data_IF_351978013058
#
_entry.id   IF_351978013058
#
_cell.length_a   1.000
_cell.length_b   1.000
_cell.length_c   1.000
_cell.angle_alpha   90.00
_cell.angle_beta   90.00
_cell.angle_gamma   90.00
#
_symmetry.space_group_name_H-M   'P 1'
#
loop_
_entity.id
_entity.type
_entity.pdbx_description
1 polymer ?
#
# COMPACT_ATOMS: atom_id res chain seq x y z
N UNK A 1 -29.35 15.04 6.59
CA UNK A 1 -28.06 15.86 6.15
C UNK A 1 -27.97 15.43 4.88
N UNK A 2 -28.04 16.67 4.06
CA UNK A 2 -27.82 16.59 2.75
C UNK A 2 -26.18 15.87 2.11
N UNK A 3 -26.67 14.65 1.88
CA UNK A 3 -25.21 13.92 1.48
C UNK A 3 -24.46 14.49 -0.02
N UNK A 4 -25.24 15.68 -0.83
CA UNK A 4 -25.07 16.25 -1.80
C UNK A 4 -23.98 17.25 -1.95
N UNK A 5 -23.62 17.74 -0.40
CA UNK A 5 -22.63 18.83 -0.16
C UNK A 5 -21.16 18.06 0.28
N UNK A 6 -21.22 17.03 1.21
CA UNK A 6 -20.47 16.34 1.61
C UNK A 6 -19.73 15.76 0.00
N UNK A 7 -20.37 15.06 -0.57
CA UNK A 7 -19.90 14.40 -1.50
C UNK A 7 -18.60 15.71 -2.13
N UNK A 8 -19.85 16.53 -2.54
CA UNK A 8 -18.99 17.85 -3.52
C UNK A 8 -17.78 18.28 -2.63
N UNK A 9 -17.92 18.95 -1.42
CA UNK A 9 -16.31 18.94 -0.85
C UNK A 9 -15.66 18.09 -0.59
N UNK A 10 -16.33 16.43 -0.31
CA UNK A 10 -14.87 15.56 -0.43
C UNK A 10 -14.22 15.76 -2.07
N UNK A 11 -14.72 16.13 -3.29
CA UNK A 11 -14.30 15.79 -4.58
C UNK A 11 -13.46 17.25 -5.03
N UNK A 12 -13.97 18.31 -3.85
CA UNK A 12 -13.41 19.75 -4.18
C UNK A 12 -12.25 19.62 -3.49
N UNK A 13 -11.94 19.08 -2.08
CA UNK A 13 -10.93 18.59 -1.25
C UNK A 13 -9.76 17.37 -2.56
N UNK A 14 -10.59 16.97 -2.99
CA UNK A 14 -9.27 16.31 -3.98
C UNK A 14 -8.75 16.89 -4.73
N UNK A 15 -9.95 18.22 -5.83
CA UNK A 15 -9.17 18.32 -6.54
C UNK A 15 -8.03 19.70 -6.02
N UNK A 16 -8.19 20.06 -5.00
CA UNK A 16 -7.84 21.07 -4.29
C UNK A 16 -6.04 20.60 -4.00
N UNK A 17 -6.14 19.40 -3.40
CA UNK A 17 -4.79 18.55 -3.21
C UNK A 17 -3.74 18.77 -4.20
N UNK A 18 -4.59 18.07 -5.69
CA UNK A 18 -3.78 17.73 -6.58
C UNK A 18 -3.19 18.97 -7.09
N UNK A 19 -4.03 20.10 -7.28
CA UNK A 19 -3.49 21.17 -7.51
C UNK A 19 -2.81 21.50 -6.43
N UNK A 20 -2.11 21.50 -5.39
CA UNK A 20 -1.35 21.95 -4.34
C UNK A 20 0.07 20.98 -4.69
N UNK A 21 -0.23 19.67 -5.30
CA UNK A 21 0.85 18.60 -5.54
C UNK A 21 1.66 18.88 -6.87
N UNK A 22 0.20 19.23 -7.70
CA UNK A 22 0.96 19.70 -9.19
C UNK A 22 1.61 21.73 -9.11
N UNK A 23 2.24 21.99 -8.09
CA UNK A 23 2.86 23.34 -7.91
C UNK A 23 4.32 22.74 -7.44
N UNK A 24 4.74 22.31 -8.43
CA UNK A 24 6.70 22.65 -7.93
C UNK A 24 7.06 24.19 -8.07
N UNK A 25 7.65 24.44 -7.49
CA UNK A 25 8.46 26.28 -7.73
C UNK A 25 8.87 26.07 -9.27
N UNK A 26 8.59 26.80 -10.00
CA UNK A 26 9.22 26.92 -11.23
C UNK A 26 10.24 27.32 -10.95
N UNK A 27 11.36 27.52 -12.47
CA UNK A 27 13.07 27.70 -12.14
C UNK A 27 13.13 29.54 -11.43
N UNK A 28 11.89 30.18 -11.64
CA UNK A 28 12.30 31.56 -10.95
C UNK A 28 11.83 31.63 -9.54
N UNK A 29 11.34 30.28 -8.84
CA UNK A 29 11.22 30.53 -7.25
C UNK A 29 9.09 30.58 -6.88
N UNK A 30 8.62 30.87 -8.26
CA UNK A 30 7.08 31.28 -7.91
C UNK A 30 6.00 29.73 -8.10
N UNK A 31 5.58 29.41 -7.17
CA UNK A 31 4.64 28.48 -6.29
C UNK A 31 3.79 28.64 -7.63
N UNK A 32 3.56 27.49 -8.40
CA UNK A 32 2.50 27.30 -9.22
C UNK A 32 1.12 26.61 -8.88
N UNK A 33 0.85 27.21 -7.17
CA UNK A 33 -0.25 26.28 -6.92
C UNK A 33 -1.46 27.30 -7.25
N UNK A 34 -1.43 28.27 -7.37
CA UNK A 34 -2.95 28.91 -7.38
C UNK A 34 -3.84 28.44 -8.56
N UNK A 35 -5.26 28.90 -8.38
CA UNK A 35 -6.25 28.50 -9.14
C UNK A 35 -5.73 28.77 -10.90
N UNK A 36 -5.25 30.00 -10.25
CA UNK A 36 -5.28 31.34 -11.88
C UNK A 36 -3.84 30.51 -12.75
N UNK A 37 -3.19 30.05 -12.25
CA UNK A 37 -1.82 29.24 -13.08
C UNK A 37 -2.63 28.28 -13.18
N UNK A 38 -3.33 27.07 -12.68
CA UNK A 38 -3.67 25.96 -12.96
C UNK A 38 -4.67 26.54 -13.78
N UNK A 39 -5.79 27.25 -14.05
CA UNK A 39 -6.70 27.98 -14.68
C UNK A 39 -6.02 28.78 -16.15
N UNK A 40 -5.08 28.84 -16.20
CA UNK A 40 -4.20 29.24 -17.25
C UNK A 40 -3.70 28.31 -17.71
N UNK A 41 -3.48 27.02 -17.04
CA UNK A 41 -2.23 26.04 -18.01
C UNK A 41 -3.89 25.42 -18.70
N UNK A 42 -4.37 24.53 -17.72
CA UNK A 42 -6.27 24.16 -18.45
C UNK A 42 -6.20 24.94 -19.83
N UNK A 43 -6.21 26.51 -19.74
CA UNK A 43 -6.73 27.25 -21.06
C UNK A 43 -5.37 26.97 -22.11
N UNK A 44 -3.94 27.02 -21.77
CA UNK A 44 -3.25 26.73 -22.92
C UNK A 44 -3.19 25.11 -23.23
N UNK A 45 -3.82 23.95 -22.51
CA UNK A 45 -3.87 22.90 -23.23
C UNK A 45 -5.22 22.68 -24.46
N UNK A 46 -5.84 23.30 -23.57
CA UNK A 46 -7.57 22.91 -23.76
C UNK A 46 -7.76 24.54 -24.28
N UNK A 47 -7.70 24.75 -25.09
CA UNK A 47 -8.03 26.56 -25.47
C UNK A 47 -9.47 26.67 -25.50
N UNK A 48 -10.64 25.69 -25.28
CA UNK A 48 -11.93 25.94 -25.33
C UNK A 48 -12.67 25.93 -24.01
N UNK A 49 -12.02 25.59 -23.11
CA UNK A 49 -12.54 24.96 -21.71
C UNK A 49 -12.70 26.07 -21.28
N UNK A 50 -13.73 25.96 -19.83
CA UNK A 50 -14.54 27.00 -19.76
C UNK A 50 -14.08 26.76 -17.87
N UNK A 51 -13.04 26.13 -17.74
CA UNK A 51 -12.10 26.14 -16.32
C UNK A 51 -11.41 27.25 -16.66
N UNK A 52 -12.18 28.17 -15.41
CA UNK A 52 -11.86 29.45 -14.86
C UNK A 52 -11.13 29.04 -13.00
N UNK A 53 -10.33 30.20 -12.83
CA UNK A 53 -10.36 30.53 -10.88
C UNK A 53 -11.83 30.29 -10.49
N UNK A 54 -12.24 30.69 -10.54
CA UNK A 54 -13.63 31.09 -9.92
C UNK A 54 -14.81 29.61 -10.14
N UNK A 55 -14.37 28.95 -11.32
CA UNK A 55 -14.99 27.70 -11.27
C UNK A 55 -14.24 26.52 -10.48
N UNK A 56 -12.59 26.89 -11.04
CA UNK A 56 -11.96 25.69 -9.30
C UNK A 56 -12.38 26.24 -7.96
N UNK A 57 -12.74 27.45 -7.88
CA UNK A 57 -12.81 27.99 -6.58
C UNK A 57 -14.12 27.10 -6.13
N UNK A 58 -15.18 27.16 -6.98
CA UNK A 58 -16.52 26.79 -6.73
C UNK A 58 -16.48 25.37 -6.02
N UNK A 59 -15.75 24.59 -7.24
CA UNK A 59 -15.40 23.13 -7.08
C UNK A 59 -14.75 22.82 -5.66
N UNK A 60 -13.90 23.28 -5.68
CA UNK A 60 -12.79 22.96 -4.30
C UNK A 60 -13.66 23.31 -3.45
N UNK A 61 -14.07 24.49 -3.07
CA UNK A 61 -15.43 24.48 -2.11
C UNK A 61 -16.63 23.66 -1.89
N UNK A 62 -16.88 22.91 -2.79
CA UNK A 62 -17.88 22.04 -3.16
C UNK A 62 -19.29 23.25 -3.44
N UNK A 63 -19.17 24.02 -3.51
CA UNK A 63 -20.27 24.79 -3.85
C UNK A 63 -20.96 24.95 -5.35
N UNK A 64 -20.20 23.52 -5.98
CA UNK A 64 -20.39 23.36 -7.75
C UNK A 64 -20.28 21.91 -7.72
N UNK A 65 -20.98 21.39 -8.26
CA UNK A 65 -20.95 19.97 -8.44
C UNK A 65 -19.52 19.87 -9.86
N UNK A 66 -18.76 19.50 -9.61
CA UNK A 66 -17.43 18.67 -10.48
C UNK A 66 -18.42 18.41 -12.11
N UNK A 67 -18.52 18.39 -13.20
CA UNK A 67 -18.67 18.51 -14.24
C UNK A 67 -17.26 17.44 -15.26
N UNK A 68 -17.82 15.85 -15.58
CA UNK A 68 -17.05 15.32 -16.24
C UNK A 68 -15.86 15.96 -17.29
N UNK A 69 -16.80 17.24 -18.16
CA UNK A 69 -15.59 17.92 -19.17
C UNK A 69 -14.58 18.48 -18.11
N UNK A 70 -14.86 19.03 -17.07
CA UNK A 70 -14.43 20.26 -16.57
C UNK A 70 -13.09 19.19 -15.60
N UNK A 71 -13.37 17.70 -15.06
CA UNK A 71 -12.73 17.29 -14.26
C UNK A 71 -11.40 16.39 -15.03
N UNK A 72 -12.15 16.22 -16.90
CA UNK A 72 -10.73 15.81 -17.73
C UNK A 72 -9.64 16.99 -18.00
N UNK A 73 -10.62 17.87 -18.56
CA UNK A 73 -9.53 19.35 -18.72
C UNK A 73 -8.87 19.52 -17.39
N UNK A 74 -9.00 19.35 -16.14
CA UNK A 74 -8.47 19.68 -15.08
C UNK A 74 -7.31 18.39 -14.57
N UNK A 75 -7.58 17.44 -14.60
CA UNK A 75 -6.76 15.85 -15.11
C UNK A 75 -5.95 16.21 -16.32
N UNK A 76 -5.83 16.31 -17.58
CA UNK A 76 -4.64 16.90 -18.11
C UNK A 76 -4.34 17.87 -18.06
N UNK A 77 -4.45 19.05 -17.75
CA UNK A 77 -3.33 20.37 -17.27
C UNK A 77 -2.66 19.79 -16.03
N UNK A 78 -2.86 18.93 -14.99
CA UNK A 78 -2.12 18.33 -13.86
C UNK A 78 -1.49 17.20 -14.18
N UNK A 79 -1.53 16.28 -15.36
CA UNK A 79 -1.02 15.60 -15.36
C UNK A 79 -0.99 14.26 -14.93
N UNK A 80 -2.24 14.26 -14.48
CA UNK A 80 -2.76 13.22 -13.10
C UNK A 80 -3.64 12.27 -13.71
N UNK A 81 -3.90 11.05 -13.64
CA UNK A 81 -5.04 9.77 -13.68
C UNK A 81 -6.32 10.63 -13.22
N UNK A 82 -7.84 10.48 -13.99
CA UNK A 82 -9.11 11.24 -13.96
C UNK A 82 -9.06 10.96 -12.20
N UNK A 83 -8.87 9.68 -12.23
CA UNK A 83 -9.42 8.77 -10.66
C UNK A 83 -9.10 9.62 -9.55
N UNK A 84 -7.51 10.35 -10.05
CA UNK A 84 -7.19 11.16 -8.49
C UNK A 84 -7.74 12.19 -8.23
N UNK A 85 -8.66 13.12 -9.27
CA UNK A 85 -9.68 13.76 -8.79
C UNK A 85 -10.64 13.56 -7.46
N UNK A 86 -11.68 11.84 -7.83
CA UNK A 86 -12.03 11.47 -7.45
C UNK A 86 -11.88 10.32 -5.59
N UNK A 87 -10.64 9.90 -5.81
CA UNK A 87 -10.01 9.46 -4.95
C UNK A 87 -9.18 10.10 -4.32
N UNK A 88 -9.02 10.37 -2.94
CA UNK A 88 -7.90 11.19 -1.90
C UNK A 88 -6.60 9.78 -2.13
N UNK A 89 -5.54 10.67 -2.35
CA UNK A 89 -4.38 9.98 -2.03
C UNK A 89 -3.80 9.71 -1.31
N UNK A 90 -3.84 11.23 -0.31
CA UNK A 90 -3.42 11.96 0.88
C UNK A 90 -4.17 10.68 1.91
N UNK A 91 -5.22 10.35 1.29
CA UNK A 91 -6.14 9.19 2.32
C UNK A 91 -6.09 7.96 2.13
N UNK A 92 -4.63 7.40 2.01
CA UNK A 92 -5.19 6.00 1.31
C UNK A 92 -6.23 5.10 1.66
N UNK A 93 -5.72 4.76 3.36
CA UNK A 93 -6.52 3.71 3.82
C UNK A 93 -7.86 4.16 4.77
N UNK A 94 -8.57 5.65 4.09
CA UNK A 94 -9.47 6.04 4.47
C UNK A 94 -10.51 5.46 3.40
N UNK A 95 -11.77 5.32 4.20
CA UNK A 95 -13.10 4.86 3.11
C UNK A 95 -13.25 5.92 2.57
N UNK A 96 -13.93 5.93 0.84
CA UNK A 96 -14.23 6.85 -0.05
C UNK A 96 -15.98 7.10 -0.14
N UNK A 97 -16.26 8.29 0.68
CA UNK A 97 -17.71 8.42 0.75
C UNK A 97 -18.13 8.60 -0.90
N UNK A 98 -17.61 8.52 -1.79
CA UNK A 98 -18.26 8.48 -3.19
C UNK A 98 -18.97 7.08 -3.40
N UNK A 99 -18.65 6.00 -2.63
CA UNK A 99 -18.57 4.45 -2.92
C UNK A 99 -18.90 3.78 -1.64
N UNK A 100 -20.45 3.69 -1.83
CA UNK A 100 -21.60 3.21 -0.46
C UNK A 100 -20.67 1.51 0.10
N UNK A 101 -19.74 1.29 -0.95
CA UNK A 101 -19.51 -0.10 -0.16
C UNK A 101 -18.33 -0.37 0.81
N UNK A 102 -17.63 1.11 1.08
CA UNK A 102 -17.10 1.22 2.69
C UNK A 102 -15.72 1.05 1.86
N UNK A 103 -15.52 0.90 0.22
CA UNK A 103 -13.72 0.73 0.08
C UNK A 103 -13.11 1.89 0.20
N UNK A 104 -11.79 1.00 0.51
CA UNK A 104 -10.61 2.99 0.68
C UNK A 104 -10.52 3.05 -0.37
N UNK A 105 -9.55 4.69 -0.20
CA UNK A 105 -9.17 5.38 -1.41
C UNK A 105 -7.93 3.80 -2.34
N UNK A 106 -7.38 3.61 -1.55
CA UNK A 106 -6.05 2.84 -2.24
C UNK A 106 -6.70 1.11 -2.76
N UNK A 107 -8.03 0.75 -2.22
CA UNK A 107 -8.77 -0.21 -3.00
C UNK A 107 -9.52 0.16 -4.28
N UNK A 108 -9.72 1.46 -4.36
CA UNK A 108 -10.74 1.85 -5.53
C UNK A 108 -9.54 2.27 -6.76
N UNK A 109 -8.25 2.36 -6.52
CA UNK A 109 -7.31 3.02 -7.13
C UNK A 109 -7.04 1.79 -7.70
N UNK A 110 -6.56 0.83 -7.06
CA UNK A 110 -5.72 -0.81 -7.25
C UNK A 110 -7.28 -1.18 -7.95
N UNK A 111 -8.37 -1.37 -7.94
CA UNK A 111 -9.09 -1.50 -8.69
C UNK A 111 -9.29 -1.06 -10.64
N UNK A 112 -8.58 0.29 -10.21
CA UNK A 112 -8.51 1.00 -11.47
C UNK A 112 -7.72 0.83 -12.66
N UNK A 113 -6.80 0.12 -11.90
CA UNK A 113 -5.37 -0.46 -12.56
C UNK A 113 -5.70 -1.46 -13.72
N UNK A 114 -6.21 -0.81 -14.86
CA UNK A 114 -6.14 -2.03 -15.83
C UNK A 114 -4.95 -2.78 -15.71
N UNK A 115 -5.30 -3.99 -15.94
CA UNK A 115 -3.60 -4.92 -15.96
C UNK A 115 -2.17 -4.48 -17.29
N UNK A 116 -3.43 -4.23 -18.27
CA UNK A 116 -2.43 -4.04 -19.32
C UNK A 116 -1.42 -2.60 -19.66
N UNK A 117 -1.93 -1.37 -18.56
CA UNK A 117 -1.50 -0.26 -18.95
C UNK A 117 -0.69 -0.12 -17.41
N UNK A 118 0.33 -0.80 -17.28
CA UNK A 118 1.44 0.15 -16.96
C UNK A 118 1.83 0.98 -17.37
N UNK A 119 0.81 2.36 -16.40
CA UNK A 119 1.58 3.48 -16.49
C UNK A 119 2.69 3.74 -15.84
N UNK A 120 3.81 3.90 -16.42
CA UNK A 120 5.08 3.98 -15.82
C UNK A 120 5.01 5.64 -14.89
N UNK A 121 4.52 5.45 -14.43
CA UNK A 121 4.36 6.61 -12.96
C UNK A 121 5.10 6.28 -11.88
N UNK A 122 6.38 6.49 -11.95
CA UNK A 122 7.58 6.71 -11.09
C UNK A 122 6.78 6.95 -9.47
N UNK A 123 7.06 5.65 -8.66
CA UNK A 123 6.87 4.94 -7.27
C UNK A 123 5.13 6.20 -6.98
N UNK A 124 4.28 6.10 -7.66
CA UNK A 124 3.06 6.91 -7.36
C UNK A 124 2.66 6.57 -5.61
N UNK A 125 1.96 7.69 -4.84
CA UNK A 125 2.20 7.54 -3.57
C UNK A 125 1.20 6.22 -3.07
N UNK A 126 0.38 6.03 -3.92
CA UNK A 126 -0.17 4.50 -3.69
C UNK A 126 0.16 3.43 -3.38
N UNK A 127 1.37 3.35 -4.93
CA UNK A 127 2.03 2.37 -4.48
C UNK A 127 3.02 1.70 -3.08
N UNK A 128 3.91 2.91 -2.64
CA UNK A 128 3.78 2.99 -1.08
C UNK A 128 2.84 2.63 -0.40
N UNK A 129 1.68 3.61 0.01
CA UNK A 129 0.86 2.86 0.86
C UNK A 129 0.27 1.02 0.64
N UNK A 130 0.26 0.90 -0.61
CA UNK A 130 -0.17 -0.79 -0.84
C UNK A 130 0.88 -1.53 -0.69
N UNK A 131 2.20 -1.27 -0.56
CA UNK A 131 3.36 -1.83 -0.19
C UNK A 131 3.47 -1.78 1.44
N UNK A 132 2.58 -0.58 1.80
CA UNK A 132 2.73 -0.59 3.65
C UNK A 132 2.09 -1.97 4.10
N UNK A 133 0.73 -1.87 3.31
CA UNK A 133 -0.16 -2.88 3.79
C UNK A 133 0.12 -3.83 3.09
N UNK A 134 0.70 -4.59 2.27
CA UNK A 134 0.84 -5.95 2.33
C UNK A 134 2.16 -5.63 2.93
N UNK A 135 3.09 -5.76 3.43
CA UNK A 135 4.12 -5.51 4.60
C UNK A 135 3.03 -5.77 5.85
N UNK A 136 2.56 -5.14 6.45
CA UNK A 136 1.87 -5.43 7.29
C UNK A 136 0.96 -6.33 7.11
N UNK A 137 0.44 -6.69 6.21
CA UNK A 137 -0.38 -8.19 6.05
C UNK A 137 0.75 -9.44 6.08
N UNK A 138 1.70 -9.12 5.53
CA UNK A 138 2.51 -10.10 5.04
C UNK A 138 3.40 -10.38 6.67
N UNK A 139 3.48 -9.26 7.66
CA UNK A 139 3.91 -9.41 8.97
C UNK A 139 2.84 -10.52 9.68
N UNK A 140 1.84 -9.83 9.62
CA UNK A 140 0.35 -10.38 10.86
C UNK A 140 0.62 -11.94 10.22
N UNK A 141 0.73 -12.17 9.09
CA UNK A 141 0.28 -13.49 8.74
C UNK A 141 1.91 -14.57 9.24
N UNK A 142 2.78 -13.87 9.11
CA UNK A 142 3.83 -14.63 9.24
C UNK A 142 4.04 -14.96 10.97
N UNK A 143 3.82 -13.94 11.41
CA UNK A 143 3.35 -14.11 13.27
C UNK A 143 2.34 -14.95 13.06
N UNK A 144 1.02 -15.65 12.94
CA UNK A 144 0.36 -16.23 13.15
C UNK A 144 0.57 -17.52 12.59
N UNK A 145 1.79 -17.34 11.44
CA UNK A 145 1.91 -19.03 10.59
C UNK A 145 2.98 -19.66 11.28
N UNK A 146 3.91 -18.39 12.29
CA UNK A 146 4.88 -19.58 12.81
C UNK A 146 4.67 -18.62 14.39
N UNK A 147 4.43 -19.35 14.96
CA UNK A 147 4.06 -19.16 16.51
C UNK A 147 5.92 -18.99 17.43
N UNK A 148 5.92 -17.92 17.30
CA UNK A 148 7.39 -17.26 17.48
C UNK A 148 7.79 -17.51 19.28
N UNK A 149 8.19 -18.90 19.78
CA UNK A 149 8.76 -18.52 20.82
C UNK A 149 10.29 -19.06 20.76
N UNK A 150 10.68 -18.16 19.89
CA UNK A 150 12.47 -18.13 19.70
C UNK A 150 12.89 -19.62 18.82
N UNK A 151 12.11 -19.98 18.00
CA UNK A 151 12.11 -21.35 17.34
C UNK A 151 10.75 -21.72 16.31
N UNK A 152 10.96 -21.73 15.32
CA UNK A 152 9.88 -22.58 13.85
C UNK A 152 9.74 -23.73 14.95
N UNK A 153 8.52 -24.66 15.46
CA UNK A 153 8.75 -25.77 15.61
C UNK A 153 9.02 -26.66 14.93
N UNK A 154 10.13 -27.90 15.04
CA UNK A 154 9.78 -29.03 14.11
C UNK A 154 8.56 -29.86 13.48
N UNK A 155 7.49 -29.36 13.99
CA UNK A 155 6.18 -29.43 13.45
C UNK A 155 6.08 -28.55 12.50
N UNK A 156 6.01 -27.47 12.52
CA UNK A 156 5.75 -26.63 11.77
C UNK A 156 7.08 -26.44 10.46
N UNK A 157 8.11 -26.91 10.61
CA UNK A 157 9.40 -27.16 9.36
C UNK A 157 8.16 -28.31 8.52
N UNK A 158 7.86 -29.38 9.25
CA UNK A 158 7.43 -30.25 8.69
C UNK A 158 5.98 -30.26 7.54
N UNK A 159 5.19 -28.89 8.22
CA UNK A 159 3.98 -27.83 7.42
C UNK A 159 4.27 -27.07 6.74
N UNK A 160 5.50 -26.77 6.75
CA UNK A 160 5.93 -25.67 5.84
C UNK A 160 6.81 -27.04 4.94
N UNK A 161 7.30 -27.54 4.48
CA UNK A 161 8.04 -28.73 4.07
C UNK A 161 6.36 -29.34 2.69
N UNK A 162 5.46 -29.44 3.38
CA UNK A 162 4.17 -29.95 3.14
C UNK A 162 3.74 -28.88 2.28
N UNK A 163 3.19 -27.67 2.55
CA UNK A 163 3.21 -26.45 1.67
C UNK A 163 3.34 -25.95 0.77
N UNK A 164 5.07 -26.58 0.44
CA UNK A 164 6.08 -26.01 -0.77
C UNK A 164 5.92 -27.01 -1.62
N UNK A 165 5.89 -28.39 -0.83
CA UNK A 165 5.22 -29.61 -2.03
C UNK A 165 4.12 -29.34 -2.60
N UNK A 166 3.02 -29.07 -1.72
CA UNK A 166 1.61 -29.01 -2.62
C UNK A 166 1.49 -27.86 -3.21
N UNK A 167 1.90 -26.66 -3.20
CA UNK A 167 2.47 -24.99 -4.22
C UNK A 167 3.15 -26.51 -5.49
N UNK A 168 4.26 -26.67 -5.43
CA UNK A 168 4.70 -27.23 -6.88
C UNK A 168 4.02 -28.40 -7.08
N UNK A 169 3.22 -29.36 -6.22
CA UNK A 169 2.11 -29.98 -7.24
C UNK A 169 0.97 -28.71 -7.92
N UNK A 170 0.51 -28.24 -7.24
CA UNK A 170 -0.49 -27.30 -7.57
C UNK A 170 0.05 -26.50 -9.27
N UNK A 171 1.42 -26.11 -8.88
CA UNK A 171 1.95 -25.17 -10.05
C UNK A 171 2.25 -26.62 -11.08
N UNK A 172 2.43 -27.51 -11.13
CA UNK A 172 2.97 -28.87 -11.76
C UNK A 172 1.47 -29.00 -12.90
N UNK A 173 0.63 -28.55 -11.95
CA UNK A 173 -0.33 -28.69 -13.12
C UNK A 173 -0.75 -28.46 -14.25
N UNK A 174 -0.84 -28.81 -15.62
CA UNK A 174 -0.59 -28.33 -16.72
C UNK A 174 -1.42 -27.18 -16.87
N UNK A 175 -1.30 -25.85 -17.72
CA UNK A 175 -2.04 -25.25 -18.51
C UNK A 175 -2.56 -25.45 -19.78
N UNK A 176 -3.13 -25.37 -20.13
CA UNK A 176 -3.08 -25.24 -21.79
C UNK A 176 -3.94 -24.34 -21.95
N UNK A 177 -2.77 -23.38 -23.09
CA UNK A 177 -3.59 -22.26 -23.71
C UNK A 177 -4.33 -22.45 -25.12
N UNK A 178 -5.30 -22.27 -24.87
CA UNK A 178 -6.27 -22.41 -26.35
C UNK A 178 -6.79 -20.77 -27.10
N UNK A 179 -7.01 -20.91 -28.16
CA UNK A 179 -7.24 -19.55 -28.51
C UNK A 179 -8.38 -19.39 -27.83
N UNK A 180 -9.56 -19.51 -27.27
CA UNK A 180 -10.50 -18.96 -26.61
C UNK A 180 -10.74 -18.83 -24.78
N UNK A 181 -9.30 -18.71 -24.62
CA UNK A 181 -8.88 -18.60 -23.31
C UNK A 181 -8.37 -19.38 -22.37
N UNK A 182 -7.63 -19.13 -21.12
CA UNK A 182 -7.06 -20.28 -20.35
C UNK A 182 -8.16 -21.33 -19.12
N UNK A 183 -8.07 -22.72 -19.76
CA UNK A 183 -9.15 -24.07 -19.30
C UNK A 183 -8.05 -24.49 -18.64
N UNK A 184 -8.08 -24.73 -17.15
CA UNK A 184 -7.71 -26.18 -16.36
C UNK A 184 -8.09 -27.25 -16.76
N UNK A 185 -7.44 -28.27 -17.33
CA UNK A 185 -7.38 -29.16 -18.21
C UNK A 185 -7.01 -29.90 -16.45
N UNK A 186 -8.41 -30.88 -16.05
CA UNK A 186 -7.52 -31.92 -14.76
C UNK A 186 -6.70 -32.91 -15.15
N UNK A 187 -5.85 -32.90 -16.48
CA UNK A 187 -4.74 -33.80 -16.35
C UNK A 187 -4.39 -34.33 -15.25
N UNK A 188 -4.23 -35.36 -14.17
CA UNK A 188 -3.27 -35.80 -13.53
C UNK A 188 -1.94 -35.90 -13.53
N UNK A 189 -1.25 -34.97 -12.83
CA UNK A 189 0.24 -35.30 -12.28
C UNK A 189 0.33 -36.77 -11.78
N UNK A 190 1.48 -37.04 -12.84
CA UNK A 190 1.84 -37.99 -12.70
C UNK A 190 2.45 -38.40 -10.76
N UNK A 191 3.08 -37.16 -10.29
CA UNK A 191 3.56 -37.36 -8.50
C UNK A 191 1.84 -37.03 -7.96
N UNK A 192 1.68 -38.11 -7.22
CA UNK A 192 0.77 -37.99 -6.35
C UNK A 192 0.72 -36.90 -4.90
N UNK A 193 -0.36 -36.53 -5.28
CA UNK A 193 -1.04 -35.59 -4.21
C UNK A 193 -0.05 -35.24 -2.90
N UNK A 194 0.81 -34.29 -2.35
CA UNK A 194 1.35 -34.47 -1.13
C UNK A 194 0.46 -34.33 0.17
N UNK A 195 0.73 -35.52 1.03
CA UNK A 195 -0.49 -36.00 1.89
C UNK A 195 0.19 -35.14 3.53
N UNK A 196 -0.89 -34.80 4.02
CA UNK A 196 -0.08 -33.44 5.47
C UNK A 196 0.30 -35.17 6.58
N UNK A 197 1.72 -34.91 6.65
CA UNK A 197 2.40 -36.06 8.02
C UNK A 197 3.09 -36.91 7.27
N UNK A 198 3.33 -36.84 5.70
CA UNK A 198 4.40 -37.51 4.88
C UNK A 198 5.45 -36.78 5.23
N UNK A 199 6.33 -35.41 5.76
CA UNK A 199 6.78 -35.02 5.98
C UNK A 199 7.56 -34.39 7.51
N UNK A 200 8.69 -34.88 7.32
CA UNK A 200 9.19 -34.80 9.05
C UNK A 200 10.44 -33.62 8.74
N UNK A 201 11.04 -32.72 10.12
CA UNK A 201 12.08 -32.41 10.06
C UNK A 201 13.06 -33.07 10.98
N UNK A 202 14.27 -32.47 10.55
CA UNK A 202 15.70 -32.45 11.39
C UNK A 202 15.83 -31.76 12.23
N UNK A 203 16.78 -31.43 13.21
CA UNK A 203 16.87 -30.34 13.70
C UNK A 203 17.55 -28.62 13.32
N UNK A 204 18.70 -29.52 12.32
CA UNK A 204 19.27 -29.03 11.37
C UNK A 204 18.56 -27.88 10.61
N UNK A 205 17.65 -28.37 9.90
CA UNK A 205 16.81 -27.77 8.79
C UNK A 205 15.46 -26.93 9.97
N UNK A 206 15.22 -26.92 10.78
CA UNK A 206 14.57 -26.52 12.05
C UNK A 206 15.20 -24.90 12.09
N UNK A 207 16.70 -25.24 12.29
CA UNK A 207 17.79 -23.92 12.51
C UNK A 207 17.57 -23.31 11.31
N UNK A 208 17.60 -23.66 10.10
CA UNK A 208 17.78 -22.91 9.03
C UNK A 208 16.53 -22.46 8.31
N UNK A 209 15.68 -23.42 8.75
CA UNK A 209 14.15 -21.95 8.50
C UNK A 209 13.73 -21.28 9.47
N UNK A 210 14.40 -21.70 10.70
CA UNK A 210 14.08 -20.45 11.87
C UNK A 210 14.99 -19.17 11.91
N UNK A 211 16.13 -19.42 11.18
CA UNK A 211 16.88 -18.34 10.70
C UNK A 211 16.67 -17.29 9.43
N UNK A 212 16.43 -18.07 8.59
CA UNK A 212 15.48 -17.70 7.20
C UNK A 212 14.17 -16.63 7.58
N UNK A 213 13.00 -17.00 8.00
CA UNK A 213 11.98 -16.75 8.98
C UNK A 213 12.41 -15.41 9.58
N UNK A 214 13.38 -15.54 10.48
CA UNK A 214 13.95 -14.32 11.37
C UNK A 214 14.21 -13.09 10.48
N UNK A 215 15.30 -13.72 9.11
CA UNK A 215 15.63 -12.73 8.01
C UNK A 215 14.49 -11.55 7.74
N UNK A 216 13.47 -12.84 7.24
CA UNK A 216 12.19 -12.10 6.55
C UNK A 216 11.76 -11.28 7.36
N UNK A 217 11.60 -11.70 8.95
CA UNK A 217 10.78 -10.91 9.46
C UNK A 217 11.01 -9.82 9.80
N UNK A 218 12.66 -9.10 10.04
CA UNK A 218 13.61 -8.22 9.98
C UNK A 218 13.31 -7.28 9.01
N UNK A 219 13.64 -8.06 7.72
CA UNK A 219 13.60 -7.01 6.59
C UNK A 219 11.87 -6.48 6.37
N UNK A 220 10.92 -6.86 6.51
CA UNK A 220 9.48 -6.77 6.45
C UNK A 220 9.37 -5.51 7.74
N UNK A 221 9.79 -5.83 8.58
CA UNK A 221 9.25 -4.35 9.33
C UNK A 221 10.41 -3.13 9.19
N UNK A 222 11.63 -3.58 8.79
CA UNK A 222 12.47 -1.91 8.08
C UNK A 222 11.84 -1.41 7.06
N UNK A 223 11.10 -2.53 6.06
CA UNK A 223 10.54 -2.11 5.00
C UNK A 223 8.79 -0.80 5.28
N UNK A 224 8.68 -1.63 6.49
CA UNK A 224 7.26 -0.83 6.90
C UNK A 224 8.11 0.24 7.67
N UNK A 225 8.90 0.06 8.09
CA UNK A 225 9.64 1.59 8.97
C UNK A 225 9.88 2.38 7.52
N UNK A 226 10.92 1.73 6.50
CA UNK A 226 11.15 3.22 5.59
C UNK A 226 9.87 3.22 4.81
N UNK A 227 8.39 2.53 4.46
CA UNK A 227 7.35 3.12 4.04
C UNK A 227 6.49 4.17 5.10
N UNK A 228 6.93 3.80 6.15
CA UNK A 228 6.09 4.91 7.36
C UNK A 228 6.94 6.46 6.87
N UNK A 229 8.17 6.17 7.12
CA UNK A 229 8.95 7.10 7.23
C UNK A 229 8.51 8.18 5.84
N UNK A 230 8.45 7.37 4.32
CA UNK A 230 8.39 8.56 3.43
C UNK A 230 6.91 8.64 3.44
N UNK A 231 6.05 8.28 3.81
CA UNK A 231 4.53 8.48 3.94
C UNK A 231 4.54 9.51 5.15
N UNK A 232 5.20 9.58 6.31
CA UNK A 232 5.04 10.85 7.12
C UNK A 232 5.91 11.91 6.41
N UNK A 233 6.65 12.06 6.03
CA UNK A 233 7.48 13.47 5.01
C UNK A 233 6.71 13.66 4.23
N UNK A 234 5.71 13.31 3.60
CA UNK A 234 4.85 13.53 2.50
C UNK A 234 3.24 13.98 3.26
N UNK A 235 3.06 14.23 3.84
CA UNK A 235 1.52 14.22 5.30
C UNK A 235 1.09 13.40 4.35
N UNK A 236 0.57 11.93 4.70
CA UNK A 236 -0.04 11.02 3.75
C UNK A 236 -0.85 10.95 5.63
N UNK A 237 -1.87 10.44 5.68
CA UNK A 237 -2.92 10.49 6.35
C UNK A 237 -2.91 8.98 6.84
N UNK A 238 -2.11 8.35 8.21
CA UNK A 238 -2.92 6.66 8.02
C UNK A 238 -3.77 7.04 9.57
N UNK A 239 -4.97 6.39 9.09
CA UNK A 239 -6.09 6.41 10.37
C UNK A 239 -5.50 5.31 11.32
N UNK A 240 -5.95 5.74 12.92
CA UNK A 240 -5.61 4.57 13.96
C UNK A 240 -5.92 3.67 13.96
N UNK A 241 -6.93 2.85 13.04
CA UNK A 241 -7.21 1.39 12.81
C UNK A 241 -5.96 0.50 12.22
N UNK A 242 -5.05 1.44 11.26
CA UNK A 242 -4.20 1.06 10.39
C UNK A 242 -3.19 1.61 11.29
N UNK A 243 -2.69 2.57 12.17
CA UNK A 243 -1.29 2.31 12.63
C UNK A 243 -1.49 1.24 13.96
N UNK A 244 -2.90 1.28 14.84
CA UNK A 244 -2.41 0.02 15.66
C UNK A 244 -2.39 -1.43 15.43
N UNK A 245 -2.88 -1.39 14.26
CA UNK A 245 -2.85 -3.02 13.30
C UNK A 245 -1.37 -2.55 12.61
N UNK A 246 -0.49 -1.50 12.98
CA UNK A 246 0.78 -1.73 12.21
C UNK A 246 1.53 -1.97 13.58
N UNK A 247 1.58 -1.04 14.82
CA UNK A 247 1.96 -1.42 16.21
C UNK A 247 1.96 -2.35 16.69
N UNK A 248 1.39 -3.33 16.84
CA UNK A 248 0.62 -4.63 17.22
C UNK A 248 1.41 -5.88 16.63
N UNK A 249 1.34 -5.31 15.54
CA UNK A 249 2.42 -6.32 14.70
C UNK A 249 3.86 -6.35 14.59
N UNK A 250 4.46 -4.61 14.89
CA UNK A 250 5.48 -4.80 14.97
C UNK A 250 6.21 -4.85 16.58
N UNK A 251 4.86 -4.85 17.07
CA UNK A 251 5.14 -5.35 18.57
C UNK A 251 5.53 -6.65 18.95
N UNK A 252 4.61 -7.33 18.50
CA UNK A 252 4.43 -8.81 18.12
C UNK A 252 5.91 -9.24 17.72
N UNK A 253 6.35 -8.41 16.41
CA UNK A 253 7.41 -8.64 15.97
C UNK A 253 8.86 -8.70 16.91
N UNK A 254 8.99 -7.44 17.62
CA UNK A 254 9.35 -7.66 18.78
C UNK A 254 9.75 -8.24 19.84
N UNK A 255 8.86 -8.62 20.31
CA UNK A 255 8.77 -9.66 21.17
C UNK A 255 9.53 -11.05 20.43
N UNK A 256 9.04 -11.69 19.29
CA UNK A 256 9.71 -12.23 18.88
C UNK A 256 11.20 -12.33 18.80
N UNK A 257 11.93 -11.11 18.49
CA UNK A 257 13.18 -11.09 18.09
C UNK A 257 13.65 -11.42 19.30
N UNK A 258 13.44 -10.76 20.74
CA UNK A 258 14.22 -10.60 22.01
C UNK A 258 13.90 -11.82 22.36
N UNK A 259 13.17 -12.95 22.28
CA UNK A 259 13.23 -14.13 22.91
C UNK A 259 14.37 -15.23 22.44
N UNK A 260 14.93 -13.99 20.67
CA UNK A 260 16.10 -14.99 20.28
C UNK A 260 17.48 -14.85 20.49
N UNK A 261 17.94 -15.33 21.52
CA UNK A 261 19.22 -15.17 22.18
C UNK A 261 20.76 -14.64 20.97
N UNK A 262 20.72 -13.43 20.87
CA UNK A 262 21.56 -12.59 19.46
C UNK A 262 22.78 -13.34 19.58
N UNK A 263 23.37 -13.69 20.77
CA UNK A 263 24.93 -14.59 20.62
C UNK A 263 24.90 -15.63 20.25
N UNK A 264 24.17 -16.40 19.87
CA UNK A 264 24.31 -17.96 19.11
C UNK A 264 23.61 -18.07 17.67
N UNK A 265 23.98 -16.66 17.35
CA UNK A 265 24.08 -16.32 15.70
C UNK A 265 25.49 -14.85 15.61
N UNK A 266 26.03 -15.64 14.88
CA UNK A 266 27.13 -14.83 14.94
C UNK A 266 27.16 -13.42 14.19
N UNK A 267 25.94 -13.01 14.35
CA UNK A 267 25.56 -11.50 13.22
C UNK A 267 25.98 -10.45 14.63
N UNK A 268 26.94 -9.95 14.25
CA UNK A 268 27.96 -8.95 15.01
C UNK A 268 26.69 -8.02 15.68
N UNK A 269 26.65 -7.82 16.66
CA UNK A 269 25.47 -6.97 17.63
C UNK A 269 24.54 -6.28 16.69
N UNK A 270 23.25 -6.54 16.88
CA UNK A 270 22.35 -5.97 15.75
C UNK A 270 21.65 -4.36 16.39
N UNK A 271 22.04 -3.73 15.94
CA UNK A 271 21.48 -2.55 15.39
C UNK A 271 20.08 -3.70 14.58
N UNK A 272 18.96 -4.01 15.08
CA UNK A 272 18.12 -4.83 14.92
C UNK A 272 17.05 -4.00 14.18
N UNK A 273 17.54 -2.71 14.03
CA UNK A 273 16.67 -2.03 13.63
C UNK A 273 17.31 -0.84 12.71
N UNK A 274 17.16 -0.07 11.69
CA UNK A 274 17.30 1.39 11.22
C UNK A 274 17.32 2.36 12.06
N UNK A 275 16.15 2.03 12.91
CA UNK A 275 15.55 3.09 13.57
C UNK A 275 15.10 2.09 14.91
N UNK A 276 15.15 2.91 16.05
CA UNK A 276 14.29 2.35 17.27
C UNK A 276 13.58 1.59 17.56
N UNK A 277 12.09 1.01 18.17
CA UNK A 277 10.65 0.53 18.23
C UNK A 277 10.36 2.11 18.82
N UNK A 278 11.06 2.53 19.58
CA UNK A 278 10.21 3.91 20.46
C UNK A 278 10.44 4.84 19.37
N UNK A 279 11.32 5.22 18.24
CA UNK A 279 11.17 6.24 17.16
C UNK A 279 10.16 5.69 16.22
N UNK A 280 9.86 3.85 15.45
CA UNK A 280 9.11 3.80 15.05
C UNK A 280 7.85 4.13 15.28
N UNK A 281 7.22 3.86 16.99
CA UNK A 281 6.13 3.87 17.37
C UNK A 281 6.24 5.78 17.38
N UNK A 282 6.74 6.47 17.44
CA UNK A 282 6.90 7.92 17.12
C UNK A 282 6.75 8.43 15.81
N UNK A 283 6.84 7.72 14.79
CA UNK A 283 7.09 8.10 13.53
C UNK A 283 5.76 7.34 13.16
N UNK A 284 5.08 6.82 13.42
CA UNK A 284 3.36 6.03 13.17
C UNK A 284 2.26 7.28 13.78
N UNK A 285 2.73 7.42 15.28
CA UNK A 285 2.08 8.86 16.05
C UNK A 285 2.56 10.15 15.69
N UNK A 286 3.11 10.40 15.02
CA UNK A 286 3.69 12.00 14.17
C UNK A 286 3.02 11.99 13.35
N UNK A 287 2.62 11.08 12.27
CA UNK A 287 2.00 10.98 10.94
C UNK A 287 0.24 11.38 11.27
N UNK A 288 -0.06 10.92 12.64
CA UNK A 288 -1.40 11.48 13.07
C UNK A 288 -1.77 12.81 13.29
N UNK A 289 -0.46 13.41 14.13
CA UNK A 289 -0.71 14.93 14.40
C UNK A 289 -0.69 16.07 13.07
N UNK A 290 0.04 15.37 11.98
CA UNK A 290 0.04 16.61 10.84
C UNK A 290 -1.24 16.58 9.98
N UNK A 291 -2.28 15.49 10.83
CA UNK A 291 -3.72 15.22 9.91
C UNK A 291 -4.75 15.79 10.42
N UNK A 292 -4.45 16.59 11.47
CA UNK A 292 -5.78 17.37 12.15
C UNK A 292 -6.03 19.14 11.76
N UNK A 293 -5.00 19.74 11.27
CA UNK A 293 -5.23 20.63 10.17
C UNK A 293 -6.04 20.78 8.40
#
# INVERSE_FOLDING_TARGET
MSLTNDREKYIGACVRRARHRWAPIDRDGKIRGSREDLAKRVKELVPNSLVTADVLENIETGRTRLKLSDALDIAIALGVPLVNLFVDVQKPFENNPLFPDGKTNLQIYDEQRLDDFELQAEDTDFKKAGRLLADTNKLQWMLKAYPVHGLVDISAVAEHKYRMALREWNNSQFWIYTDKGRFRMGGYSKTPQPKRGEYSATKQEQVELSLKVFKVLVNTVNDIAKNLNWLGRYAYCIPDEMADRILDAVAEAGRCVQSFDVDAISVSQPKYWDVSFEELVARVRKSNVESLD
#
